data_IF_209778053901
#
_entry.id   IF_209778053901
#
_cell.length_a   1.000
_cell.length_b   1.000
_cell.length_c   1.000
_cell.angle_alpha   90.00
_cell.angle_beta   90.00
_cell.angle_gamma   90.00
#
_symmetry.space_group_name_H-M   'P 1'
#
loop_
_entity.id
_entity.type
_entity.pdbx_description
1 polymer ?
#
# COMPACT_ATOMS: atom_id res chain seq x y z
N UNK A 1 4.11 1.20 23.50
CA UNK A 1 3.30 1.44 22.02
C UNK A 1 4.33 0.43 21.19
N UNK A 2 5.57 0.68 21.04
CA UNK A 2 6.98 0.09 20.66
C UNK A 2 6.76 -1.47 21.13
N UNK A 3 6.42 -2.02 21.89
CA UNK A 3 6.34 -3.09 22.44
C UNK A 3 5.27 -4.04 21.48
N UNK A 4 3.56 -3.16 21.82
CA UNK A 4 2.67 -3.56 21.13
C UNK A 4 2.67 -3.69 19.81
N UNK A 5 3.40 -2.64 18.76
CA UNK A 5 3.72 -2.96 17.80
C UNK A 5 4.30 -4.18 17.30
N UNK A 6 5.74 -3.80 17.71
CA UNK A 6 6.70 -5.40 17.70
C UNK A 6 5.44 -6.75 18.04
N UNK A 7 5.00 -6.80 18.52
CA UNK A 7 4.15 -8.13 18.44
C UNK A 7 3.13 -8.32 17.51
N UNK A 8 2.32 -6.87 17.04
CA UNK A 8 1.70 -6.71 16.33
C UNK A 8 1.37 -7.44 14.71
N UNK A 9 3.24 -6.50 14.47
CA UNK A 9 3.73 -6.72 13.40
C UNK A 9 4.68 -8.23 13.11
N UNK A 10 4.96 -8.66 14.29
CA UNK A 10 6.09 -9.64 14.20
C UNK A 10 7.35 -9.01 13.95
N UNK A 11 7.61 -7.57 14.29
CA UNK A 11 9.33 -7.60 14.84
C UNK A 11 10.22 -7.93 15.75
N UNK A 12 11.37 -8.68 15.59
CA UNK A 12 12.16 -8.81 16.75
C UNK A 12 12.03 -8.50 18.07
N UNK A 13 11.99 -7.42 18.22
CA UNK A 13 11.55 -6.64 19.45
C UNK A 13 11.33 -5.21 19.75
N UNK A 14 10.51 -4.56 20.76
CA UNK A 14 10.37 -2.99 20.33
C UNK A 14 11.48 -2.04 20.01
N UNK A 15 12.69 -2.32 20.23
CA UNK A 15 14.36 -1.43 19.23
C UNK A 15 14.40 -1.72 17.90
N UNK A 16 13.13 -2.62 17.09
CA UNK A 16 13.06 -2.35 16.18
C UNK A 16 11.60 -1.65 15.18
N UNK A 17 11.71 -0.81 16.40
CA UNK A 17 10.16 0.00 16.13
C UNK A 17 10.53 1.24 16.00
N UNK A 18 10.06 1.76 15.27
CA UNK A 18 9.89 3.61 14.88
C UNK A 18 8.82 4.23 14.82
N UNK A 19 7.97 4.89 15.63
CA UNK A 19 6.94 5.21 15.13
C UNK A 19 6.83 6.76 14.93
N UNK A 20 5.93 7.03 13.93
CA UNK A 20 5.89 7.93 12.92
C UNK A 20 4.72 8.82 12.98
N UNK A 21 4.37 10.16 12.72
CA UNK A 21 3.18 11.19 11.90
C UNK A 21 2.30 10.61 10.86
N UNK A 22 2.02 8.85 11.33
CA UNK A 22 1.80 8.25 9.42
C UNK A 22 3.38 7.82 8.76
N UNK A 23 3.07 7.38 7.69
CA UNK A 23 4.21 6.92 6.82
C UNK A 23 4.71 8.00 6.30
N UNK A 24 4.35 8.85 5.53
CA UNK A 24 4.68 9.73 4.92
C UNK A 24 5.76 10.21 5.11
N UNK A 25 5.78 10.75 6.81
CA UNK A 25 7.00 11.70 7.28
C UNK A 25 8.66 11.05 7.11
N UNK A 26 7.95 9.07 7.03
CA UNK A 26 9.37 8.03 7.56
C UNK A 26 9.97 7.96 5.98
N UNK A 27 9.18 8.30 4.49
CA UNK A 27 9.84 8.24 3.42
C UNK A 27 10.86 8.76 3.08
N UNK A 28 10.70 10.15 2.78
CA UNK A 28 12.11 10.59 2.95
C UNK A 28 12.98 10.75 4.04
N UNK A 29 13.29 10.20 5.52
CA UNK A 29 14.00 9.97 6.22
C UNK A 29 14.43 8.29 6.50
N UNK A 30 13.72 7.77 6.25
CA UNK A 30 14.04 6.21 5.71
C UNK A 30 15.60 6.08 4.27
N UNK A 31 14.64 7.11 3.60
CA UNK A 31 15.91 7.45 2.32
C UNK A 31 17.39 8.51 2.70
N UNK A 32 17.04 9.42 3.57
CA UNK A 32 17.87 10.10 3.88
C UNK A 32 19.06 9.43 4.86
N UNK A 33 19.12 8.11 5.43
CA UNK A 33 19.79 6.93 5.57
C UNK A 33 20.85 6.79 5.30
N UNK A 34 20.61 6.58 4.13
CA UNK A 34 21.86 6.50 3.03
C UNK A 34 22.03 7.79 2.20
N UNK A 35 23.71 7.59 2.01
CA UNK A 35 24.34 8.99 1.41
C UNK A 35 23.53 8.85 -0.12
N UNK A 36 23.06 10.15 -0.78
CA UNK A 36 22.63 10.44 -2.33
C UNK A 36 23.22 9.52 -3.51
N UNK A 37 22.59 8.55 -4.01
CA UNK A 37 23.27 7.69 -5.48
C UNK A 37 21.78 7.36 -5.91
N UNK A 38 21.65 5.95 -6.88
CA UNK A 38 20.71 6.03 -7.56
C UNK A 38 19.87 4.90 -6.32
N UNK A 39 18.62 5.63 -6.51
CA UNK A 39 17.29 4.58 -6.04
C UNK A 39 16.12 4.72 -7.27
N UNK A 40 15.95 3.56 -7.06
CA UNK A 40 14.93 2.34 -8.01
C UNK A 40 13.62 2.29 -7.16
N UNK A 41 12.49 2.34 -8.02
CA UNK A 41 11.17 2.25 -7.32
C UNK A 41 10.99 1.22 -8.43
N UNK A 42 9.96 -0.05 -7.72
CA UNK A 42 9.36 -0.85 -8.44
C UNK A 42 8.11 -0.27 -9.20
N UNK A 43 7.95 0.13 -10.37
CA UNK A 43 6.70 0.67 -10.66
C UNK A 43 5.57 -0.55 -11.45
N UNK A 44 4.66 -0.04 -12.22
CA UNK A 44 3.81 0.92 -11.61
C UNK A 44 3.38 0.90 -9.92
N UNK A 45 3.25 2.04 -9.15
CA UNK A 45 3.25 1.77 -7.67
C UNK A 45 2.67 3.74 -7.25
N UNK A 46 2.69 3.70 -5.74
CA UNK A 46 2.38 4.89 -5.48
C UNK A 46 3.55 5.78 -5.15
N UNK A 47 3.63 7.14 -6.29
CA UNK A 47 4.26 8.04 -6.95
C UNK A 47 4.82 8.54 -5.67
N UNK A 48 4.65 8.67 -4.42
CA UNK A 48 5.34 9.45 -2.97
C UNK A 48 6.70 8.75 -2.95
N UNK A 49 6.88 7.40 -3.24
CA UNK A 49 8.02 6.63 -2.99
C UNK A 49 9.29 8.03 -4.26
N UNK A 50 9.29 7.55 -5.17
CA UNK A 50 9.93 8.56 -6.15
C UNK A 50 10.25 9.67 -5.48
N UNK A 51 9.22 9.95 -5.03
CA UNK A 51 9.16 11.99 -4.82
C UNK A 51 10.12 11.88 -3.41
N UNK A 52 9.81 11.02 -2.58
CA UNK A 52 10.48 11.05 -1.37
C UNK A 52 11.88 10.94 -1.35
N UNK A 53 12.30 9.94 -2.34
CA UNK A 53 13.84 9.26 -2.71
C UNK A 53 14.65 10.67 -3.13
N UNK A 54 13.43 11.79 -4.21
CA UNK A 54 14.28 12.54 -4.88
C UNK A 54 14.51 13.79 -3.60
N UNK A 55 13.55 14.04 -2.62
CA UNK A 55 13.57 14.83 -1.87
C UNK A 55 14.69 14.51 -0.62
N UNK A 56 15.28 13.39 -0.35
CA UNK A 56 16.45 12.98 -0.44
C UNK A 56 17.85 13.08 -0.73
N UNK A 57 17.57 13.36 -1.95
CA UNK A 57 19.04 14.04 -3.07
C UNK A 57 19.40 12.72 -4.14
N UNK A 58 18.65 11.85 -3.89
CA UNK A 58 19.06 10.73 -4.91
C UNK A 58 18.70 10.90 -6.45
N UNK A 59 19.33 10.04 -7.38
CA UNK A 59 18.98 9.76 -8.32
C UNK A 59 17.78 8.81 -8.90
N UNK A 60 17.00 9.17 -8.71
CA UNK A 60 15.71 8.24 -9.05
C UNK A 60 15.47 7.62 -10.04
N UNK A 61 14.97 6.49 -10.53
CA UNK A 61 14.30 5.96 -11.91
C UNK A 61 13.36 5.11 -11.53
N UNK A 62 12.40 5.01 -11.48
CA UNK A 62 10.70 3.99 -12.02
C UNK A 62 11.21 2.77 -12.89
N UNK A 63 11.15 1.78 -12.35
CA UNK A 63 11.36 0.40 -12.78
C UNK A 63 10.43 -0.31 -13.05
N UNK A 64 9.73 -1.36 -13.97
CA UNK A 64 8.77 -2.50 -13.94
C UNK A 64 9.62 -3.44 -13.91
N UNK A 65 10.99 -3.91 -13.96
CA UNK A 65 11.19 -5.39 -13.56
C UNK A 65 11.77 -5.40 -12.05
N UNK A 66 11.68 -6.07 -11.27
CA UNK A 66 11.51 -6.63 -10.11
C UNK A 66 13.31 -6.66 -10.32
N UNK A 67 14.42 -7.36 -10.64
CA UNK A 67 15.90 -7.78 -11.00
C UNK A 67 16.45 -6.87 -10.92
N UNK A 68 16.22 -5.59 -11.78
CA UNK A 68 16.46 -4.04 -12.30
C UNK A 68 16.91 -3.76 -10.58
N UNK A 69 16.31 -4.04 -9.53
CA UNK A 69 16.32 -3.31 -8.20
C UNK A 69 17.63 -3.54 -7.88
N UNK A 70 18.12 -4.57 -8.02
CA UNK A 70 19.51 -5.11 -7.40
C UNK A 70 20.87 -4.54 -7.67
N UNK A 71 20.24 -2.74 -8.70
CA UNK A 71 21.56 -2.31 -9.29
C UNK A 71 21.40 -0.94 -8.43
N UNK A 72 20.36 -0.91 -7.11
CA UNK A 72 19.95 0.28 -6.65
C UNK A 72 20.79 0.55 -5.58
N UNK A 73 21.42 1.52 -5.05
CA UNK A 73 21.90 2.01 -3.79
C UNK A 73 20.67 1.98 -2.67
N UNK A 74 19.74 2.18 -3.14
CA UNK A 74 17.98 2.53 -2.50
C UNK A 74 17.26 2.17 -3.47
N UNK A 75 16.71 0.43 -2.67
CA UNK A 75 15.76 -0.09 -3.65
C UNK A 75 14.35 -0.08 -2.90
N UNK A 76 12.97 0.25 -3.60
CA UNK A 76 11.95 1.07 -2.67
C UNK A 76 10.39 -0.16 -3.71
N UNK A 77 9.80 -0.29 -3.01
CA UNK A 77 8.82 -1.67 -3.69
C UNK A 77 7.50 -1.70 -2.49
N UNK A 78 6.90 -1.78 -3.05
CA UNK A 78 5.49 -1.59 -1.98
C UNK A 78 4.54 -3.32 -1.77
N UNK A 79 4.11 -3.69 -1.13
CA UNK A 79 4.37 -5.02 -0.87
C UNK A 79 2.96 -5.41 0.33
N UNK A 80 1.69 -5.94 0.17
CA UNK A 80 1.18 -5.55 -1.43
C UNK A 80 1.14 -4.05 -2.35
N UNK A 81 1.30 -4.35 -3.76
CA UNK A 81 1.45 -3.32 -4.34
C UNK A 81 0.36 -2.25 -4.25
N UNK A 82 0.35 -0.80 -4.06
CA UNK A 82 -0.32 -0.09 -4.38
C UNK A 82 -0.50 0.42 -5.95
N UNK A 83 -0.49 -0.21 -7.26
CA UNK A 83 -2.56 0.27 -7.16
C UNK A 83 -2.55 -1.34 -7.57
N UNK A 84 -1.80 -2.11 -8.03
CA UNK A 84 -2.17 -3.31 -8.50
C UNK A 84 -2.62 -4.61 -7.42
N UNK A 85 -1.85 -4.61 -6.23
CA UNK A 85 -2.10 -5.45 -5.09
C UNK A 85 -1.93 -6.71 -5.34
N UNK A 86 -0.43 -6.24 -6.38
CA UNK A 86 0.57 -7.73 -6.60
C UNK A 86 1.62 -8.16 -5.43
N UNK A 87 1.77 -9.44 -4.94
CA UNK A 87 2.52 -9.53 -3.81
C UNK A 87 3.60 -9.97 -4.57
N UNK A 88 5.22 -9.74 -3.97
CA UNK A 88 6.40 -10.73 -4.11
C UNK A 88 6.68 -11.41 -2.91
N UNK A 89 7.19 -12.73 -3.23
CA UNK A 89 7.10 -13.71 -2.32
C UNK A 89 8.80 -13.56 -1.52
N UNK A 90 8.60 -13.35 -0.15
CA UNK A 90 8.89 -13.14 1.08
C UNK A 90 10.66 -13.42 0.77
N UNK A 91 10.87 -14.88 -0.02
CA UNK A 91 12.72 -15.41 -0.26
C UNK A 91 13.16 -14.66 -1.57
N UNK A 92 12.47 -13.64 -2.53
CA UNK A 92 12.64 -13.25 -3.37
C UNK A 92 13.29 -11.53 -2.52
N UNK A 93 12.45 -11.32 -1.71
CA UNK A 93 12.87 -10.38 -1.07
C UNK A 93 13.88 -10.00 -0.34
N UNK A 94 14.18 -10.84 0.67
CA UNK A 94 15.63 -11.68 1.43
C UNK A 94 16.72 -11.67 0.11
N UNK A 95 16.40 -12.03 -0.53
CA UNK A 95 17.74 -12.16 -1.83
C UNK A 95 18.44 -11.25 -2.14
N UNK A 96 17.25 -10.14 -2.66
CA UNK A 96 17.53 -8.78 -3.31
C UNK A 96 18.25 -7.80 -1.85
N UNK A 97 17.73 -7.98 -0.49
CA UNK A 97 18.05 -7.36 0.76
C UNK A 97 19.15 -7.65 1.15
N UNK A 98 19.95 -8.57 0.87
CA UNK A 98 21.16 -9.50 0.88
C UNK A 98 22.05 -9.04 -0.32
N UNK A 99 21.62 -8.78 -1.74
CA UNK A 99 22.56 -8.26 -2.44
C UNK A 99 22.55 -6.83 -2.47
N UNK A 100 22.09 -5.94 -1.96
CA UNK A 100 21.88 -4.29 -1.67
C UNK A 100 22.67 -4.35 -0.22
N UNK A 101 22.46 -5.17 0.63
CA UNK A 101 23.08 -4.92 2.07
C UNK A 101 24.68 -4.91 1.80
N UNK A 102 25.34 -6.06 0.55
CA UNK A 102 26.58 -6.61 0.41
C UNK A 102 27.25 -5.51 -0.35
N UNK A 103 26.52 -4.43 -1.01
CA UNK A 103 27.07 -3.02 -0.80
C UNK A 103 26.81 -1.49 -0.84
N UNK A 104 26.36 -1.75 0.82
CA UNK A 104 26.00 -0.96 1.72
C UNK A 104 24.59 -0.23 1.42
N UNK A 105 23.74 -0.95 0.03
CA UNK A 105 22.28 -0.43 0.06
C UNK A 105 20.77 -0.88 0.97
N UNK A 106 20.34 -0.25 0.63
CA UNK A 106 18.72 -0.45 1.76
C UNK A 106 17.78 -0.88 0.60
N UNK A 107 16.89 -1.90 0.93
CA UNK A 107 16.10 -2.26 0.78
C UNK A 107 14.80 -1.80 1.60
N UNK A 108 13.71 -0.78 0.84
CA UNK A 108 12.41 -0.40 1.24
C UNK A 108 11.43 -0.70 1.23
N UNK A 109 10.32 -1.31 2.14
CA UNK A 109 8.52 -2.38 1.83
C UNK A 109 8.29 -1.38 2.51
N UNK A 110 7.32 -1.13 1.58
CA UNK A 110 5.69 -0.73 2.29
C UNK A 110 5.39 -1.27 2.26
N UNK A 111 4.34 -1.64 3.81
CA UNK A 111 3.73 -2.77 3.83
C UNK A 111 2.21 -2.52 4.04
N UNK A 112 2.13 -1.07 3.69
CA UNK A 112 0.62 -0.69 4.31
C UNK A 112 -0.32 -1.26 4.10
N UNK A 113 -0.33 -2.39 3.20
CA UNK A 113 -1.41 -3.51 2.57
C UNK A 113 -1.53 -4.78 3.47
N UNK A 114 -0.50 -4.86 3.95
CA UNK A 114 -0.16 -6.34 4.67
C UNK A 114 -1.14 -6.87 5.58
N UNK A 115 -1.41 -6.24 6.78
CA UNK A 115 -2.70 -5.90 7.84
C UNK A 115 -3.95 -7.10 6.73
N UNK A 116 -4.23 -7.02 5.62
CA UNK A 116 -4.94 -8.11 4.70
C UNK A 116 -4.61 -8.88 3.72
N UNK A 117 -3.10 -8.68 3.80
CA UNK A 117 -2.14 -9.73 2.41
C UNK A 117 -2.04 -10.72 3.25
N UNK A 118 -0.84 -11.49 2.45
CA UNK A 118 -0.74 -12.67 2.74
C UNK A 118 0.62 -12.26 3.65
N UNK A 119 0.30 -12.57 4.76
CA UNK A 119 1.25 -12.18 5.58
C UNK A 119 2.84 -12.84 5.84
N UNK A 120 2.85 -13.89 5.40
CA UNK A 120 4.03 -15.26 5.00
C UNK A 120 5.24 -14.64 4.07
N UNK A 121 4.39 -13.40 3.28
CA UNK A 121 5.64 -12.65 2.45
C UNK A 121 6.04 -10.96 3.27
N UNK A 122 5.55 -10.98 4.38
CA UNK A 122 6.05 -9.69 4.69
C UNK A 122 7.72 -10.43 5.38
N UNK A 123 8.33 -9.22 5.53
CA UNK A 123 9.76 -9.04 5.85
C UNK A 123 9.52 -9.00 7.56
N UNK A 124 8.85 -8.10 8.14
CA UNK A 124 8.77 -7.47 9.80
C UNK A 124 9.72 -8.08 10.15
N UNK A 125 9.55 -9.65 10.38
CA UNK A 125 10.48 -10.75 11.53
C UNK A 125 12.12 -10.53 10.90
N UNK A 126 12.47 -10.02 9.83
CA UNK A 126 13.82 -10.44 9.20
C UNK A 126 14.27 -8.81 9.12
N UNK A 127 14.17 -8.08 9.63
CA UNK A 127 14.22 -6.66 8.94
C UNK A 127 15.63 -6.74 10.66
N UNK A 128 16.14 -7.20 11.67
CA UNK A 128 17.15 -7.31 12.35
C UNK A 128 18.39 -8.12 11.42
N UNK A 129 18.22 -8.70 10.66
CA UNK A 129 19.20 -9.09 9.69
C UNK A 129 20.34 -7.82 8.81
N UNK A 130 19.41 -6.31 9.32
CA UNK A 130 19.92 -5.40 8.28
C UNK A 130 19.85 -5.05 6.99
N UNK A 131 20.37 -3.68 6.56
CA UNK A 131 19.41 -3.24 4.79
C UNK A 131 18.06 -3.66 4.53
N UNK A 132 17.43 -3.52 5.36
CA UNK A 132 15.70 -3.89 5.28
C UNK A 132 15.39 -2.75 6.05
N UNK A 133 14.21 -2.16 5.54
CA UNK A 133 12.93 -1.29 6.28
C UNK A 133 12.09 -1.57 5.91
N UNK A 134 10.91 -1.61 6.62
CA UNK A 134 9.25 -2.04 6.62
C UNK A 134 9.20 -0.80 7.23
N UNK A 135 7.89 -0.92 6.01
CA UNK A 135 6.59 0.51 6.45
C UNK A 135 5.62 -0.31 6.79
N UNK A 136 4.58 0.42 7.87
CA UNK A 136 3.43 0.03 7.94
C UNK A 136 2.68 1.20 8.84
N UNK A 137 1.80 1.00 7.71
CA UNK A 137 0.62 2.15 7.89
C UNK A 137 -0.59 1.89 8.78
N UNK A 138 -0.98 2.59 9.74
CA UNK A 138 -2.07 2.37 10.36
C UNK A 138 -3.36 3.02 10.04
N UNK A 139 -3.34 3.61 8.43
CA UNK A 139 -4.44 4.80 8.16
C UNK A 139 -5.24 3.61 7.09
N UNK A 140 -4.83 2.30 6.86
CA UNK A 140 -5.33 1.14 6.23
C UNK A 140 -6.56 0.38 6.57
N UNK A 141 -6.20 -0.88 6.89
CA UNK A 141 -6.72 -1.76 7.67
C UNK A 141 -7.47 -1.50 8.87
N UNK A 142 -7.07 -0.17 9.92
CA UNK A 142 -7.85 0.21 10.70
C UNK A 142 -8.88 0.99 11.02
N UNK A 143 -8.87 1.87 9.75
CA UNK A 143 -9.95 2.54 9.29
C UNK A 143 -9.29 4.24 10.37
N UNK A 144 -8.34 4.33 10.71
CA UNK A 144 -7.53 5.45 11.30
C UNK A 144 -6.58 6.76 10.25
N UNK A 145 -6.69 6.76 9.49
CA UNK A 145 -6.23 7.45 8.58
C UNK A 145 -5.71 8.79 9.05
N UNK A 146 -6.92 9.51 9.45
CA UNK A 146 -6.65 10.60 10.44
C UNK A 146 -6.02 10.97 11.79
N UNK A 147 -6.07 9.87 12.48
CA UNK A 147 -5.06 9.60 13.13
C UNK A 147 -3.76 9.99 12.91
N UNK A 148 -3.21 9.66 12.26
CA UNK A 148 -1.70 10.03 11.60
C UNK A 148 -0.97 9.12 12.43
N UNK A 149 -1.19 7.67 12.35
CA UNK A 149 0.00 6.59 12.80
C UNK A 149 0.82 6.10 11.79
N UNK A 150 2.26 5.96 11.72
CA UNK A 150 2.88 4.90 11.16
C UNK A 150 4.22 4.10 11.70
N UNK A 151 4.46 3.31 11.67
CA UNK A 151 5.47 2.74 11.67
C UNK A 151 6.77 2.00 10.76
N UNK A 152 8.09 2.29 10.97
CA UNK A 152 9.49 1.72 10.19
C UNK A 152 9.76 0.92 11.34
N UNK A 153 10.11 -0.62 10.49
CA UNK A 153 10.51 -1.87 11.09
C UNK A 153 11.81 -1.54 10.58
N UNK A 154 13.15 -1.65 11.07
CA UNK A 154 14.16 -1.54 10.55
C UNK A 154 15.29 -2.25 11.75
N UNK A 155 16.58 -2.71 11.73
CA UNK A 155 17.61 -3.09 12.39
C UNK A 155 17.53 -1.93 13.53
N UNK A 156 18.22 -2.64 14.84
CA UNK A 156 18.43 -1.67 15.86
C UNK A 156 19.22 -0.08 15.84
N UNK A 157 20.17 -0.58 14.65
CA UNK A 157 21.23 0.73 14.11
C UNK A 157 20.32 2.14 13.75
N UNK A 158 19.33 1.18 12.61
CA UNK A 158 19.13 2.16 11.45
C UNK A 158 17.82 2.75 12.12
N UNK A 159 16.88 1.69 13.12
CA UNK A 159 15.76 2.70 14.10
C UNK A 159 16.06 3.52 14.90
N UNK A 160 17.37 3.63 15.88
CA UNK A 160 17.54 4.67 16.63
C UNK A 160 18.28 5.70 15.88
N UNK A 161 18.79 5.58 14.53
CA UNK A 161 18.88 6.74 13.73
C UNK A 161 17.66 7.23 13.52
N UNK A 162 16.78 6.86 12.87
CA UNK A 162 15.42 7.02 12.49
C UNK A 162 14.79 7.76 13.26
N UNK A 163 14.67 7.04 14.32
CA UNK A 163 14.09 8.06 15.97
C UNK A 163 14.84 9.36 16.02
N UNK A 164 15.98 9.14 16.09
CA UNK A 164 17.09 10.33 16.23
C UNK A 164 16.65 12.04 15.45
N UNK A 165 16.06 11.05 14.24
CA UNK A 165 16.19 12.16 13.25
C UNK A 165 14.68 12.63 13.21
N UNK A 166 13.50 11.94 13.92
CA UNK A 166 12.37 12.36 14.05
C UNK A 166 11.85 13.48 15.22
N UNK A 167 13.20 13.10 16.18
CA UNK A 167 13.13 14.08 17.54
C UNK A 167 12.22 13.58 18.67
N UNK A 168 12.05 14.45 19.45
CA UNK A 168 11.02 13.98 20.63
C UNK A 168 9.74 14.50 20.53
N UNK A 169 8.86 13.59 20.79
CA UNK A 169 7.22 14.16 20.66
C UNK A 169 6.95 14.10 18.99
N UNK A 170 7.67 12.99 18.25
CA UNK A 170 7.14 12.83 17.36
C UNK A 170 5.58 12.26 16.80
N UNK A 171 5.08 11.69 17.43
CA UNK A 171 3.63 11.28 17.36
C UNK A 171 2.95 12.02 18.73
N UNK A 172 1.76 12.58 18.61
CA UNK A 172 1.15 12.79 18.92
C UNK A 172 0.14 11.50 20.22
N UNK A 173 0.39 12.41 21.50
CA UNK A 173 -0.51 11.48 22.37
C UNK A 173 -2.22 10.56 22.16
N UNK A 174 -2.92 11.40 21.81
CA UNK A 174 -3.69 10.50 21.21
C UNK A 174 -3.43 9.49 20.36
N UNK A 175 -2.72 9.64 19.13
CA UNK A 175 -2.27 9.02 18.10
C UNK A 175 -1.90 7.25 18.69
N UNK A 176 -1.18 7.60 19.73
CA UNK A 176 -0.38 6.50 20.29
C UNK A 176 -1.71 5.74 21.35
N UNK A 177 -2.43 6.51 22.03
CA UNK A 177 -3.82 5.76 22.92
C UNK A 177 -4.28 4.82 21.93
N UNK A 178 -4.57 5.31 20.62
CA UNK A 178 -5.47 5.10 19.57
C UNK A 178 -5.05 3.37 18.99
N UNK A 179 -3.33 4.02 18.73
CA UNK A 179 -2.63 3.10 18.20
C UNK A 179 -2.77 1.38 19.08
N UNK A 180 -1.95 1.96 20.53
CA UNK A 180 -2.53 0.85 21.58
C UNK A 180 -3.55 0.13 21.60
N UNK A 181 -4.50 0.79 21.47
CA UNK A 181 -6.12 -0.02 21.82
C UNK A 181 -6.04 -1.18 20.35
N UNK A 182 -6.37 -0.15 19.14
CA UNK A 182 -6.61 -0.83 17.91
C UNK A 182 -5.33 -2.19 17.57
N UNK A 183 -4.28 -1.87 18.09
CA UNK A 183 -3.04 -3.42 17.74
C UNK A 183 -3.41 -4.55 18.76
N UNK A 184 -3.68 -3.68 20.31
CA UNK A 184 -3.82 -4.92 21.28
C UNK A 184 -5.35 -5.60 20.79
N UNK A 185 -6.42 -4.73 20.16
CA UNK A 185 -7.96 -5.62 19.87
C UNK A 185 -7.83 -6.88 18.33
N UNK A 186 -7.20 -7.66 18.73
CA UNK A 186 -6.72 -9.09 18.15
C UNK A 186 -8.09 -9.74 17.44
N UNK A 187 -9.15 -9.21 17.99
CA UNK A 187 -10.43 -10.24 17.81
C UNK A 187 -10.82 -8.87 16.67
N UNK A 188 -11.02 -7.67 17.11
CA UNK A 188 -11.31 -6.74 16.10
C UNK A 188 -10.90 -7.14 14.62
N UNK A 189 -9.53 -7.56 14.57
CA UNK A 189 -8.59 -7.40 13.69
C UNK A 189 -8.84 -8.84 13.05
N UNK A 190 -9.23 -9.61 13.56
CA UNK A 190 -9.63 -10.89 13.03
C UNK A 190 -11.20 -10.94 12.16
N UNK A 191 -12.26 -10.30 13.14
CA UNK A 191 -13.66 -10.00 12.64
C UNK A 191 -13.41 -8.99 11.59
N UNK A 192 -12.44 -8.09 11.45
CA UNK A 192 -12.55 -7.40 10.30
C UNK A 192 -11.83 -7.30 9.17
N UNK A 193 -11.03 -8.73 9.30
CA UNK A 193 -10.14 -9.33 7.84
C UNK A 193 -11.53 -10.15 7.09
N UNK A 194 -11.90 -10.91 8.21
CA UNK A 194 -13.32 -11.39 7.49
C UNK A 194 -14.39 -10.67 6.97
N UNK A 195 -14.79 -9.77 7.26
CA UNK A 195 -15.07 -8.55 7.45
C UNK A 195 -15.37 -8.43 5.47
N UNK A 196 -13.48 -7.81 5.60
CA UNK A 196 -13.33 -7.14 4.40
C UNK A 196 -13.24 -8.19 3.05
N UNK A 197 -13.05 -9.21 3.33
CA UNK A 197 -12.70 -10.58 2.78
C UNK A 197 -14.36 -10.87 1.83
N UNK A 198 -15.18 -10.97 3.06
CA UNK A 198 -16.54 -10.90 2.66
C UNK A 198 -17.40 -9.71 1.24
N UNK A 199 -16.74 -8.43 1.79
CA UNK A 199 -17.40 -7.40 1.06
C UNK A 199 -16.66 -6.76 -0.25
N UNK A 200 -15.15 -7.53 -0.50
CA UNK A 200 -14.69 -7.86 -1.37
C UNK A 200 -15.05 -8.79 -2.52
N UNK A 201 -15.66 -10.15 -2.00
CA UNK A 201 -16.03 -10.81 -2.44
C UNK A 201 -17.66 -10.27 -3.25
N UNK A 202 -18.47 -9.54 -2.48
CA UNK A 202 -19.75 -8.86 -2.96
C UNK A 202 -19.24 -8.16 -3.88
N UNK A 203 -18.12 -7.21 -3.87
CA UNK A 203 -17.54 -6.27 -4.65
C UNK A 203 -17.31 -6.94 -6.24
N UNK A 204 -16.24 -7.88 -5.92
CA UNK A 204 -16.49 -9.09 -7.57
C UNK A 204 -17.57 -9.54 -7.82
N UNK A 205 -18.68 -10.06 -7.36
CA UNK A 205 -19.64 -10.75 -7.83
C UNK A 205 -20.51 -9.74 -8.35
N UNK A 206 -20.91 -8.24 -7.55
CA UNK A 206 -21.21 -7.23 -8.70
C UNK A 206 -20.92 -6.20 -9.71
N UNK A 207 -19.59 -6.44 -9.51
CA UNK A 207 -18.88 -6.16 -10.83
C UNK A 207 -18.67 -7.37 -12.25
N UNK A 208 -18.68 -8.52 -11.62
CA UNK A 208 -18.89 -9.31 -12.89
C UNK A 208 -20.37 -9.72 -13.26
N UNK A 209 -21.71 -8.92 -12.25
CA UNK A 209 -22.85 -8.95 -12.96
C UNK A 209 -22.69 -7.87 -14.40
N UNK A 210 -22.19 -6.85 -14.28
CA UNK A 210 -22.02 -5.68 -15.24
C UNK A 210 -20.91 -6.23 -16.36
N UNK A 211 -20.02 -7.17 -16.36
CA UNK A 211 -19.01 -7.43 -17.25
C UNK A 211 -17.60 -6.61 -17.03
N UNK A 212 -17.70 -6.42 -15.68
CA UNK A 212 -16.22 -4.97 -15.14
C UNK A 212 -15.37 -5.94 -14.90
N UNK A 213 -13.93 -6.37 -15.35
CA UNK A 213 -13.30 -7.64 -14.95
C UNK A 213 -12.26 -6.72 -13.99
N UNK A 214 -12.21 -7.53 -13.17
CA UNK A 214 -11.10 -7.58 -11.79
C UNK A 214 -9.46 -8.25 -12.18
N UNK A 215 -8.97 -7.22 -12.38
CA UNK A 215 -7.41 -7.27 -12.64
C UNK A 215 -6.05 -7.83 -11.89
N UNK A 216 -6.70 -7.39 -10.75
CA UNK A 216 -6.09 -7.33 -9.28
C UNK A 216 -6.74 -6.93 -7.80
N UNK A 217 -5.62 -6.64 -6.83
CA UNK A 217 -6.19 -5.50 -5.92
C UNK A 217 -5.79 -6.36 -4.17
N UNK A 218 -6.53 -5.95 -3.19
CA UNK A 218 -6.32 -6.64 -2.30
C UNK A 218 -7.85 -6.74 -1.48
N UNK A 219 -8.21 -6.99 -0.30
CA UNK A 219 -9.73 -7.18 0.93
C UNK A 219 -10.22 -5.70 0.82
N UNK A 220 -8.93 -4.33 0.66
CA UNK A 220 -9.78 -3.18 0.53
C UNK A 220 -10.01 -2.90 -0.63
N UNK A 221 -9.63 -2.98 -1.48
CA UNK A 221 -9.79 -2.54 -3.16
C UNK A 221 -9.69 -3.46 -4.19
N UNK A 222 -10.72 -3.37 -5.47
CA UNK A 222 -10.44 -4.01 -6.42
C UNK A 222 -9.51 -2.86 -7.93
N UNK A 223 -8.22 -3.56 -8.46
CA UNK A 223 -7.89 -3.15 -9.43
C UNK A 223 -8.58 -3.24 -10.90
N UNK A 224 -8.55 -2.71 -11.69
CA UNK A 224 -9.78 -2.45 -12.97
C UNK A 224 -8.88 -2.12 -14.16
N UNK A 225 -8.55 -2.58 -15.50
CA UNK A 225 -7.80 -2.59 -16.40
C UNK A 225 -8.90 -2.91 -17.56
N UNK A 226 -9.45 -2.00 -18.09
CA UNK A 226 -10.09 -2.20 -19.40
C UNK A 226 -10.46 -1.12 -20.17
N UNK A 227 -10.79 -1.26 -21.10
CA UNK A 227 -10.77 -0.41 -22.55
C UNK A 227 -12.01 0.88 -22.15
N UNK A 228 -13.11 -0.19 -21.41
CA UNK A 228 -14.35 1.19 -21.58
C UNK A 228 -14.06 2.02 -19.72
N UNK A 229 -13.09 1.34 -18.71
CA UNK A 229 -12.86 1.92 -17.76
C UNK A 229 -13.23 3.47 -18.23
N UNK A 230 -12.14 4.46 -18.70
CA UNK A 230 -12.59 6.08 -18.69
C UNK A 230 -14.26 6.24 -18.73
N UNK A 231 -15.05 5.01 -19.49
CA UNK A 231 -16.88 5.96 -19.48
C UNK A 231 -17.32 4.95 -18.44
N UNK A 232 -16.60 3.87 -17.27
CA UNK A 232 -17.19 3.79 -16.36
C UNK A 232 -17.02 4.67 -15.09
N UNK A 233 -15.81 5.59 -15.41
CA UNK A 233 -15.42 6.28 -14.20
C UNK A 233 -15.98 7.48 -14.60
N UNK A 234 -16.77 8.00 -15.65
CA UNK A 234 -17.24 9.01 -15.26
C UNK A 234 -19.07 8.98 -15.18
N UNK A 235 -19.16 7.52 -15.60
CA UNK A 235 -20.67 7.13 -15.61
C UNK A 235 -20.57 7.05 -13.41
N UNK A 236 -19.98 6.43 -12.85
CA UNK A 236 -19.85 6.32 -11.88
C UNK A 236 -19.43 7.94 -10.57
N UNK A 237 -18.54 8.45 -11.19
CA UNK A 237 -18.99 9.87 -11.15
C UNK A 237 -19.99 10.77 -10.98
N UNK A 238 -20.35 10.59 -12.36
CA UNK A 238 -21.88 11.54 -11.89
C UNK A 238 -22.83 11.05 -11.13
N UNK A 239 -22.80 10.06 -10.93
CA UNK A 239 -23.95 9.03 -9.64
C UNK A 239 -22.88 9.21 -8.75
N UNK A 240 -22.15 10.15 -8.00
CA UNK A 240 -21.61 10.21 -6.83
C UNK A 240 -20.63 9.35 -6.06
N UNK A 241 -20.00 8.34 -7.02
CA UNK A 241 -19.64 7.41 -6.85
C UNK A 241 -18.07 7.31 -6.86
N UNK A 242 -17.28 7.78 -6.30
CA UNK A 242 -15.35 8.32 -6.54
C UNK A 242 -15.07 7.44 -6.43
N UNK A 243 -14.13 7.21 -7.27
CA UNK A 243 -13.29 5.89 -7.69
C UNK A 243 -11.63 6.70 -7.92
N UNK A 244 -10.52 6.16 -8.11
CA UNK A 244 -9.05 6.38 -8.25
C UNK A 244 -9.37 6.28 -9.89
N UNK A 245 -9.06 7.20 -10.37
CA UNK A 245 -8.37 7.26 -12.01
C UNK A 245 -6.79 7.49 -11.86
N UNK A 246 -6.74 6.86 -12.78
CA UNK A 246 -4.82 7.00 -13.53
C UNK A 246 -4.69 7.89 -14.70
N UNK A 247 -4.31 9.68 -15.28
CA UNK A 247 -3.90 10.49 -16.09
C UNK A 247 -3.63 9.48 -17.08
N UNK A 248 -2.44 9.15 -16.62
CA UNK A 248 -1.47 8.15 -17.45
C UNK A 248 -1.96 6.83 -18.07
N UNK A 249 -2.70 6.13 -17.68
CA UNK A 249 -2.92 4.88 -17.72
C UNK A 249 -5.06 4.80 -17.66
N UNK A 250 -5.57 5.92 -18.31
CA UNK A 250 -6.67 5.92 -18.70
C UNK A 250 -7.74 4.78 -18.50
N UNK A 251 -7.38 3.61 -18.72
CA UNK A 251 -7.95 1.94 -19.20
C UNK A 251 -8.08 1.85 -17.30
N UNK A 252 -7.39 2.45 -16.61
CA UNK A 252 -6.93 1.30 -15.30
C UNK A 252 -8.13 2.37 -14.32
N UNK A 253 -8.68 2.07 -13.00
CA UNK A 253 -9.24 2.30 -12.16
C UNK A 253 -8.81 1.44 -11.25
N UNK A 254 -9.02 2.06 -9.61
CA UNK A 254 -9.02 1.42 -8.48
C UNK A 254 -10.28 1.69 -7.83
N UNK A 255 -10.92 0.61 -7.22
CA UNK A 255 -12.25 1.39 -6.74
C UNK A 255 -12.27 0.49 -5.03
N UNK A 256 -13.03 0.96 -4.07
CA UNK A 256 -12.79 0.63 -2.74
C UNK A 256 -13.93 -0.07 -2.57
N UNK A 257 -13.91 -0.37 -1.34
CA UNK A 257 -15.42 -1.39 -0.89
C UNK A 257 -16.60 0.00 0.07
N UNK A 258 -17.65 0.23 -0.63
CA UNK A 258 -18.74 0.76 -0.13
C UNK A 258 -18.76 0.69 1.32
N UNK A 259 -18.83 1.84 2.07
CA UNK A 259 -19.19 1.94 3.46
C UNK A 259 -20.61 1.47 3.78
N UNK A 260 -21.78 1.26 3.43
CA UNK A 260 -23.13 1.10 3.85
C UNK A 260 -23.74 0.39 2.81
N UNK A 261 -25.06 -0.33 2.96
CA UNK A 261 -25.91 -0.55 1.72
C UNK A 261 -26.77 0.32 1.28
N UNK A 262 -26.40 1.50 1.33
CA UNK A 262 -26.92 3.10 0.36
C UNK A 262 -25.93 3.28 -0.43
N UNK A 263 -24.46 2.74 0.26
CA UNK A 263 -23.41 3.37 -0.78
C UNK A 263 -23.24 1.66 -1.94
N UNK A 264 -23.55 0.06 -1.66
CA UNK A 264 -23.71 -0.46 -2.06
C UNK A 264 -24.98 -0.21 -3.11
N UNK A 265 -25.95 0.05 -3.06
CA UNK A 265 -26.90 0.06 -3.97
C UNK A 265 -26.77 1.77 -5.08
N UNK A 266 -26.27 2.30 -4.46
CA UNK A 266 -25.48 3.22 -5.72
C UNK A 266 -24.34 2.82 -6.44
N UNK A 267 -23.76 1.94 -5.77
CA UNK A 267 -22.46 1.39 -7.07
C UNK A 267 -23.14 0.79 -8.20
N UNK A 268 -24.50 -0.17 -7.63
CA UNK A 268 -24.79 -1.03 -8.47
C UNK A 268 -25.86 -0.19 -9.09
N UNK A 269 -26.85 0.75 -9.10
CA UNK A 269 -27.60 1.23 -9.37
C UNK A 269 -26.52 1.74 -10.84
N UNK A 270 -25.75 2.61 -10.58
CA UNK A 270 -24.42 3.39 -11.20
C UNK A 270 -23.74 2.14 -12.45
N UNK A 271 -23.72 1.79 -12.24
CA UNK A 271 -23.35 0.02 -12.98
C UNK A 271 -24.49 -0.18 -13.50
N UNK A 272 -25.17 -0.57 -13.51
CA UNK A 272 -26.93 -0.62 -14.44
C UNK A 272 -27.00 0.20 -15.48
N UNK A 273 -27.17 1.17 -14.44
CA UNK A 273 -27.06 2.26 -16.03
C UNK A 273 -26.41 2.35 -17.10
N UNK A 274 -24.89 2.06 -16.01
CA UNK A 274 -23.95 2.16 -17.44
C UNK A 274 -23.70 1.08 -18.55
N UNK A 275 -24.51 -0.03 -18.25
CA UNK A 275 -24.46 -1.16 -18.43
C UNK A 275 -25.67 -1.08 -19.38
N UNK A 276 -26.76 -0.28 -19.36
CA UNK A 276 -28.05 -0.32 -20.54
C UNK A 276 -26.99 0.80 -21.36
N UNK A 277 -26.48 1.75 -21.43
CA UNK A 277 -25.90 2.81 -21.94
C UNK A 277 -24.99 1.67 -23.07
N UNK A 278 -24.14 1.43 -22.76
CA UNK A 278 -22.94 0.47 -23.72
C UNK A 278 -23.89 -0.51 -24.39
N UNK A 279 -24.90 -0.74 -23.63
CA UNK A 279 -25.94 -1.75 -24.48
C UNK A 279 -26.63 -1.12 -26.19
N UNK A 280 -27.33 0.22 -25.72
CA UNK A 280 -27.63 1.20 -26.79
C UNK A 280 -26.96 2.07 -27.97
N UNK A 281 -25.80 1.77 -27.20
CA UNK A 281 -24.74 2.33 -28.43
C UNK A 281 -24.26 1.41 -29.65
N UNK A 282 -24.77 2.39 -31.17
CA UNK A 282 -24.30 1.21 -31.75
C UNK A 282 -23.17 1.11 -32.18
N UNK A 283 -23.09 -0.15 -32.75
CA UNK A 283 -21.92 -0.81 -33.40
C UNK A 283 -21.29 0.10 -34.63
N UNK A 284 -20.41 0.96 -33.86
CA UNK A 284 -19.88 2.03 -35.39
C UNK A 284 -18.70 1.39 -35.86
N UNK A 285 -19.57 0.56 -37.10
CA UNK A 285 -18.74 -0.23 -38.28
C UNK A 285 -17.57 -0.53 -38.19
N UNK A 286 -17.46 -1.72 -38.18
CA UNK A 286 -16.39 -2.37 -39.18
C UNK A 286 -16.36 -1.56 -40.79
N UNK A 287 -14.99 -1.28 -40.78
CA UNK A 287 -14.33 -1.07 -41.79
C UNK A 287 -12.77 -1.31 -41.82
#
# INVERSE_FOLDING_TARGET
>A
MAEIAAGAYGAPSAFHIVAGPGTQILLPRVASLLRPGKALVLAPTYAEHARAAAIAGHAVAEVSDFDALAEADLAVLVNPNNPDGRVIEKARLLDLAARLRAKGGLLVIDEAFMDVGPIEHSLAEDVGEGGIVVLRSFGKFFGLAGVRLGFALADQLTAERLDAQLGPWAVAGPALEYGIRALSDTKWQADMRQGLARDAGRLDALLGRFDVPVAGGTSLFRYLSFAEAPSLFSALGSSGVLVRHFAERPQVLRIGLPGDEADWQRLEGALAAWAARREDAPEEFGR
#
